data_IF_145497524267
#
_entry.id   IF_145497524267
#
_cell.length_a   1.000
_cell.length_b   1.000
_cell.length_c   1.000
_cell.angle_alpha   90.00
_cell.angle_beta   90.00
_cell.angle_gamma   90.00
#
_symmetry.space_group_name_H-M   'P 1'
#
loop_
_entity.id
_entity.type
_entity.pdbx_description
1 polymer ?
#
# COMPACT_ATOMS: atom_id res chain seq x y z
N UNK A 1 24.19 -11.62 1.85
CA UNK A 1 23.15 -11.83 1.60
C UNK A 1 22.50 -10.62 0.50
N UNK A 2 22.31 -10.65 -0.74
CA UNK A 2 21.89 -9.90 -1.66
C UNK A 2 20.24 -9.50 -1.83
N UNK A 3 20.01 -8.58 -1.06
CA UNK A 3 18.41 -8.42 -1.05
C UNK A 3 18.01 -8.82 -2.69
N UNK A 4 17.09 -10.00 -3.01
CA UNK A 4 16.71 -10.39 -4.12
C UNK A 4 15.29 -8.93 -3.62
N UNK A 5 15.21 -8.67 -4.40
CA UNK A 5 14.30 -7.83 -5.06
C UNK A 5 12.98 -8.47 -5.48
N UNK A 6 12.32 -9.45 -5.17
CA UNK A 6 11.37 -10.45 -5.90
C UNK A 6 9.91 -9.82 -5.47
N UNK A 7 8.86 -9.73 -6.38
CA UNK A 7 7.60 -9.67 -5.62
C UNK A 7 6.80 -10.73 -5.24
N UNK A 8 6.75 -10.11 -4.06
CA UNK A 8 6.85 -11.14 -2.89
C UNK A 8 5.06 -10.90 -2.48
N UNK A 9 4.52 -9.88 -2.34
CA UNK A 9 3.37 -9.62 -2.26
C UNK A 9 2.07 -10.03 -3.31
N UNK A 10 1.40 -10.97 -2.99
CA UNK A 10 0.56 -11.55 -3.83
C UNK A 10 -0.90 -10.66 -4.64
N UNK A 11 -1.03 -11.44 -6.12
CA UNK A 11 -2.14 -10.35 -6.29
C UNK A 11 -3.06 -9.96 -5.62
N UNK A 12 -3.58 -10.17 -4.48
CA UNK A 12 -4.76 -9.96 -3.67
C UNK A 12 -4.43 -8.84 -2.76
N UNK A 13 -3.55 -9.12 -1.66
CA UNK A 13 -2.73 -7.93 -1.35
C UNK A 13 -2.54 -6.97 -2.00
N UNK A 14 -1.93 -6.88 -3.02
CA UNK A 14 -2.16 -5.72 -4.23
C UNK A 14 -2.62 -5.52 -4.39
N UNK A 15 -4.27 -5.79 -5.16
CA UNK A 15 -5.61 -5.22 -5.23
C UNK A 15 -5.97 -4.63 -4.23
N UNK A 16 -6.18 -5.37 -2.68
CA UNK A 16 -7.11 -4.39 -1.64
C UNK A 16 -5.88 -3.15 -0.97
N UNK A 17 -4.51 -2.92 -1.45
CA UNK A 17 -3.55 -1.81 -1.33
C UNK A 17 -3.74 -0.85 -2.04
N UNK A 18 -4.01 -1.44 -3.22
CA UNK A 18 -4.50 0.06 -4.00
C UNK A 18 -5.91 -0.15 -3.91
N UNK A 19 -6.83 -0.65 -3.74
CA UNK A 19 -8.21 -0.43 -3.53
C UNK A 19 -8.33 0.37 -2.43
N UNK A 20 -7.46 -0.11 -1.36
CA UNK A 20 -7.44 0.98 0.14
C UNK A 20 -6.91 2.13 -0.25
N UNK A 21 -5.90 2.18 -0.70
CA UNK A 21 -4.89 3.12 -0.98
C UNK A 21 -5.37 4.77 -2.08
N UNK A 22 -6.16 4.12 -3.05
CA UNK A 22 -6.70 4.78 -3.80
C UNK A 22 -8.40 5.57 -2.59
N UNK A 23 -8.66 4.44 -2.51
CA UNK A 23 -10.04 5.16 -1.26
C UNK A 23 -9.40 6.48 -0.32
N UNK A 24 -8.46 6.22 0.29
CA UNK A 24 -7.26 7.10 1.34
C UNK A 24 -6.99 8.58 0.77
N UNK A 25 -6.28 7.82 -0.42
CA UNK A 25 -6.12 9.41 -1.12
C UNK A 25 -7.48 10.06 -1.69
N UNK A 26 -8.35 9.65 -1.98
CA UNK A 26 -9.30 10.00 -2.48
C UNK A 26 -10.32 10.92 -0.92
N UNK A 27 -10.54 10.29 0.17
CA UNK A 27 -10.78 11.13 1.20
C UNK A 27 -10.04 12.30 1.68
N UNK A 28 -8.68 11.73 1.50
CA UNK A 28 -7.80 12.69 2.17
C UNK A 28 -7.07 14.20 1.27
N UNK A 29 -7.70 13.82 0.22
CA UNK A 29 -6.99 14.98 -0.89
C UNK A 29 -8.37 15.03 -1.90
N UNK A 30 -9.59 14.74 -2.07
CA UNK A 30 -10.57 14.67 -2.71
C UNK A 30 -12.01 15.50 -1.74
N UNK A 31 -12.01 14.45 -0.99
CA UNK A 31 -13.11 14.76 0.39
C UNK A 31 -12.78 15.26 1.78
N UNK A 32 -11.61 16.26 1.86
CA UNK A 32 -11.23 16.27 2.51
C UNK A 32 -12.02 16.76 4.35
N UNK A 33 -13.67 17.65 3.55
CA UNK A 33 -14.30 17.63 4.16
C UNK A 33 -15.33 16.95 5.16
N UNK A 34 -14.84 15.38 5.07
CA UNK A 34 -15.44 14.05 6.19
C UNK A 34 -14.33 14.16 7.28
N UNK A 35 -13.18 14.50 7.04
CA UNK A 35 -12.07 14.30 8.20
C UNK A 35 -12.09 15.77 9.07
N UNK A 36 -12.91 16.82 8.75
CA UNK A 36 -12.80 18.18 9.43
C UNK A 36 -11.66 18.73 10.00
N UNK A 37 -10.75 18.08 10.13
CA UNK A 37 -9.25 18.57 10.32
C UNK A 37 -8.24 18.26 8.75
N UNK A 38 -7.84 19.53 8.68
CA UNK A 38 -6.81 19.53 7.48
C UNK A 38 -5.97 18.79 7.24
N UNK A 39 -5.15 18.81 9.12
CA UNK A 39 -3.84 17.98 9.21
C UNK A 39 -3.72 16.92 8.79
N UNK A 40 -5.18 16.44 9.84
CA UNK A 40 -5.60 14.57 9.35
C UNK A 40 -5.84 14.12 7.96
N UNK A 41 -6.66 14.89 7.19
CA UNK A 41 -7.07 14.92 5.96
C UNK A 41 -5.52 14.52 5.27
N UNK A 42 -4.14 15.35 5.42
CA UNK A 42 -3.04 15.62 4.30
C UNK A 42 -2.15 14.26 4.86
N UNK A 43 -2.47 13.97 6.14
CA UNK A 43 -1.64 12.45 6.81
C UNK A 43 -2.50 11.32 6.17
N UNK A 44 -4.07 11.33 5.89
CA UNK A 44 -4.53 10.09 5.22
C UNK A 44 -4.42 9.60 4.30
N UNK A 45 -4.12 10.94 3.31
CA UNK A 45 -3.87 11.07 1.70
C UNK A 45 -2.60 10.47 1.51
N UNK A 46 -1.65 11.07 2.51
CA UNK A 46 -0.08 10.84 2.21
C UNK A 46 0.01 9.32 2.51
N UNK A 47 -0.24 8.32 3.27
CA UNK A 47 -0.51 6.83 3.80
C UNK A 47 -1.49 6.25 2.68
N UNK A 48 -2.46 6.91 1.73
CA UNK A 48 -3.02 6.52 0.87
C UNK A 48 -2.18 6.12 -0.20
N UNK A 49 -1.49 7.34 -0.41
CA UNK A 49 -0.20 7.37 -1.28
C UNK A 49 1.12 6.15 -0.87
N UNK A 50 1.53 6.11 0.05
CA UNK A 50 2.35 5.17 0.55
C UNK A 50 1.67 3.73 0.04
N UNK A 51 0.29 3.55 0.24
CA UNK A 51 0.11 2.16 -0.07
C UNK A 51 -0.04 1.67 -1.64
N UNK A 52 -0.50 3.06 -1.99
CA UNK A 52 -0.58 2.81 -3.64
C UNK A 52 1.18 2.77 -4.18
N UNK A 53 2.19 3.17 -3.53
CA UNK A 53 3.82 2.97 -3.92
C UNK A 53 3.78 1.63 -3.66
N UNK A 54 3.67 0.84 -2.66
CA UNK A 54 3.76 0.19 -2.31
C UNK A 54 3.13 -0.87 -3.21
N UNK A 55 1.63 -0.87 -3.09
CA UNK A 55 1.17 -1.30 -4.18
C UNK A 55 1.80 -1.39 -5.91
N UNK A 56 2.51 -0.47 -6.52
CA UNK A 56 2.82 -0.23 -7.23
C UNK A 56 4.05 -1.30 -7.52
N UNK A 57 5.01 -1.27 -6.76
CA UNK A 57 6.78 -1.99 -6.29
C UNK A 57 6.36 -3.17 -6.09
N UNK A 58 5.14 -3.88 -5.81
CA UNK A 58 4.77 -5.18 -5.48
C UNK A 58 6.44 -6.42 -4.48
N UNK A 59 6.96 -5.31 -3.79
CA UNK A 59 7.66 -5.53 -2.89
C UNK A 59 7.70 -4.70 -1.61
N UNK A 60 7.10 -5.08 -0.35
CA UNK A 60 6.88 -5.04 0.86
C UNK A 60 8.15 -5.43 1.30
N UNK A 61 8.53 -3.98 1.72
CA UNK A 61 10.43 -4.59 2.14
C UNK A 61 10.10 -4.69 3.52
N UNK A 62 9.17 -4.94 4.46
CA UNK A 62 8.42 -5.62 5.74
C UNK A 62 8.50 -7.06 5.55
N UNK A 63 7.51 -7.22 4.45
CA UNK A 63 7.44 -8.73 4.16
C UNK A 63 8.99 -9.27 3.58
N UNK A 64 9.39 -8.64 3.08
CA UNK A 64 11.37 -9.35 2.79
C UNK A 64 12.25 -9.40 4.04
N UNK A 65 11.72 -8.51 4.37
CA UNK A 65 12.25 -8.80 5.60
C UNK A 65 11.97 -9.53 7.03
N UNK A 66 10.77 -10.00 6.43
CA UNK A 66 10.32 -10.84 7.77
C UNK A 66 9.59 -12.12 6.94
N UNK A 67 10.07 -12.57 5.83
CA UNK A 67 10.30 -14.02 4.78
C UNK A 67 9.06 -14.26 4.78
N UNK A 68 8.18 -13.08 4.44
CA UNK A 68 6.82 -13.82 4.31
C UNK A 68 6.09 -13.45 2.98
N UNK A 69 6.06 -14.74 1.96
CA UNK A 69 5.67 -14.71 0.64
C UNK A 69 4.24 -14.80 0.76
N UNK A 70 3.55 -13.93 0.23
CA UNK A 70 2.30 -14.07 -0.04
C UNK A 70 1.76 -13.98 -1.76
N UNK A 71 2.81 -13.97 -2.39
CA UNK A 71 2.79 -14.51 -3.74
C UNK A 71 2.80 -16.06 -3.76
N UNK A 72 1.70 -16.55 -3.65
CA UNK A 72 1.29 -17.86 -3.95
C UNK A 72 2.10 -17.99 -5.28
N UNK A 73 2.70 -19.10 -5.48
CA UNK A 73 3.02 -19.50 -6.86
C UNK A 73 3.67 -20.96 -7.13
N UNK A 74 2.97 -21.39 -6.03
CA UNK A 74 2.37 -23.21 -5.39
C UNK A 74 0.93 -23.36 -6.70
N UNK A 75 0.40 -22.50 -7.73
CA UNK A 75 -0.59 -23.32 -8.90
C UNK A 75 0.62 -23.39 -10.00
#
# INVERSE_FOLDING_TARGET
MGLRWQPNVGRFDQILRLGIGIAMVWVGFIDSEIIGDSLMANLLGLFGLFNLVAAVLRVCPFYTLADINTNNQDD
#
